data_IF_626195293016
#
_entry.id   IF_626195293016
#
_cell.length_a   1.000
_cell.length_b   1.000
_cell.length_c   1.000
_cell.angle_alpha   90.00
_cell.angle_beta   90.00
_cell.angle_gamma   90.00
#
_symmetry.space_group_name_H-M   'P 1'
#
loop_
_entity.id
_entity.type
_entity.pdbx_description
1 polymer ?
#
# COMPACT_ATOMS: atom_id res chain seq x y z
N UNK A 1 19.91 12.92 72.95
CA UNK A 1 18.59 12.58 71.99
C UNK A 1 19.26 12.07 70.21
N UNK A 2 19.60 11.03 70.76
CA UNK A 2 20.00 9.89 68.82
C UNK A 2 19.20 10.56 68.26
N UNK A 3 19.19 11.33 67.55
CA UNK A 3 18.43 11.16 65.82
C UNK A 3 18.78 10.14 64.86
N UNK A 4 17.68 9.11 64.67
CA UNK A 4 18.49 8.03 63.76
C UNK A 4 17.92 8.12 62.44
N UNK A 5 18.87 9.02 61.71
CA UNK A 5 18.49 8.80 60.19
C UNK A 5 18.57 7.76 59.44
N UNK A 6 17.04 7.55 59.14
CA UNK A 6 16.90 6.03 58.58
C UNK A 6 16.97 6.56 56.71
N UNK A 7 18.32 6.01 56.33
CA UNK A 7 18.01 6.45 55.03
C UNK A 7 17.68 5.34 54.09
N UNK A 8 15.99 5.28 53.58
CA UNK A 8 15.58 4.62 52.72
C UNK A 8 16.52 4.88 51.54
N UNK A 9 16.56 3.62 51.12
CA UNK A 9 17.18 3.78 49.48
C UNK A 9 16.43 2.90 48.73
N UNK A 10 15.65 3.90 47.90
CA UNK A 10 14.73 3.71 47.00
C UNK A 10 15.36 2.93 45.66
N UNK A 11 15.26 1.62 45.65
CA UNK A 11 15.99 1.15 44.12
C UNK A 11 14.58 1.58 43.82
N UNK A 12 15.07 2.55 42.63
CA UNK A 12 14.19 2.74 41.28
C UNK A 12 14.41 1.84 39.99
N UNK A 13 12.96 0.87 40.26
CA UNK A 13 13.66 -0.32 38.85
C UNK A 13 13.10 0.08 37.59
N UNK A 14 14.14 0.38 36.82
CA UNK A 14 13.85 0.84 35.40
C UNK A 14 13.60 -0.16 35.05
N UNK A 15 12.09 0.13 35.02
CA UNK A 15 10.84 -1.25 33.81
C UNK A 15 11.41 -0.10 32.93
N UNK A 16 11.85 -1.43 32.27
CA UNK A 16 12.11 -0.96 30.90
C UNK A 16 11.06 -1.49 29.66
N UNK A 17 9.98 -1.02 29.78
CA UNK A 17 9.14 -1.75 28.74
C UNK A 17 9.86 -1.64 27.64
N UNK A 18 10.28 -2.60 27.26
CA UNK A 18 10.83 -2.95 25.65
C UNK A 18 8.93 -2.87 24.62
N UNK A 19 8.73 -1.45 24.24
CA UNK A 19 8.08 -1.73 23.19
C UNK A 19 8.54 -2.40 21.96
N UNK A 20 7.51 -3.47 21.96
CA UNK A 20 7.75 -4.40 20.83
C UNK A 20 7.12 -3.77 19.51
N UNK A 21 7.82 -2.99 18.45
CA UNK A 21 7.54 -2.15 17.83
C UNK A 21 7.01 -3.59 16.84
N UNK A 22 5.50 -3.70 16.78
CA UNK A 22 4.86 -4.36 15.56
C UNK A 22 5.84 -3.61 14.44
N UNK A 23 7.00 -3.73 13.72
CA UNK A 23 7.54 -3.37 12.79
C UNK A 23 6.46 -3.62 11.63
N UNK A 24 5.77 -2.54 11.04
CA UNK A 24 5.25 -3.32 9.16
C UNK A 24 6.20 -4.18 8.79
N UNK A 25 5.93 -5.07 8.64
CA UNK A 25 6.86 -5.41 7.53
C UNK A 25 6.84 -5.12 6.25
N UNK A 26 8.01 -5.00 5.68
CA UNK A 26 8.20 -4.28 4.37
C UNK A 26 7.98 -5.03 3.31
N UNK A 27 7.51 -4.62 2.36
CA UNK A 27 6.83 -5.39 1.05
C UNK A 27 8.05 -6.13 0.26
N UNK A 28 7.81 -6.95 0.07
CA UNK A 28 9.00 -7.87 -0.83
C UNK A 28 8.96 -7.18 -2.15
N UNK A 29 10.41 -6.90 -2.96
CA UNK A 29 10.76 -6.37 -3.81
C UNK A 29 9.93 -6.69 -5.17
N UNK A 30 10.02 -8.15 -5.03
CA UNK A 30 8.78 -8.34 -6.03
C UNK A 30 7.68 -8.10 -6.40
N UNK A 31 6.71 -7.95 -5.27
CA UNK A 31 5.25 -7.29 -4.87
C UNK A 31 5.72 -5.86 -5.42
N UNK A 32 6.47 -4.92 -5.04
CA UNK A 32 6.90 -3.68 -5.43
C UNK A 32 7.41 -3.98 -6.93
N UNK A 33 7.96 -4.11 -7.47
CA UNK A 33 8.24 -4.11 -8.62
C UNK A 33 7.19 -4.58 -9.94
N UNK A 34 6.67 -5.32 -8.89
CA UNK A 34 4.90 -5.67 -9.99
C UNK A 34 4.11 -4.49 -10.28
N UNK A 35 3.78 -3.70 -8.52
CA UNK A 35 3.19 -2.54 -8.00
C UNK A 35 3.58 -1.29 -9.31
N UNK A 36 4.83 -0.99 -9.51
CA UNK A 36 5.43 -0.16 -10.45
C UNK A 36 5.37 -0.32 -11.91
N UNK A 37 5.57 -1.56 -11.92
CA UNK A 37 5.07 -2.20 -13.92
C UNK A 37 3.59 -2.03 -13.96
N UNK A 38 2.52 -2.03 -13.13
CA UNK A 38 1.27 -1.91 -13.35
C UNK A 38 1.02 -0.27 -12.88
N UNK A 39 1.41 0.22 -12.38
CA UNK A 39 1.31 1.61 -12.41
C UNK A 39 1.70 2.79 -13.59
N UNK A 40 3.06 1.56 -14.36
CA UNK A 40 3.81 2.39 -15.73
C UNK A 40 2.61 1.95 -16.26
N UNK A 41 1.94 1.32 -16.65
CA UNK A 41 0.52 0.94 -17.77
C UNK A 41 -0.56 1.90 -17.48
N UNK A 42 -0.79 1.84 -16.49
CA UNK A 42 -2.17 3.04 -15.56
C UNK A 42 -1.46 4.70 -16.39
N UNK A 43 -0.36 4.56 -16.45
CA UNK A 43 0.29 6.00 -16.56
C UNK A 43 0.36 6.46 -18.67
N UNK A 44 0.56 5.23 -18.98
CA UNK A 44 0.41 5.33 -20.31
C UNK A 44 -0.62 5.17 -20.70
N UNK A 45 -2.52 5.18 -20.19
CA UNK A 45 -3.51 4.82 -19.83
C UNK A 45 -3.79 3.72 -21.03
N UNK A 46 -3.05 2.74 -20.60
CA UNK A 46 -3.23 1.44 -21.31
C UNK A 46 -4.20 0.48 -20.30
N UNK A 47 -5.88 1.05 -20.35
CA UNK A 47 -6.72 0.41 -19.21
C UNK A 47 -6.91 -1.12 -19.47
N UNK A 48 -6.13 -1.50 -21.06
CA UNK A 48 -6.88 -3.15 -21.20
C UNK A 48 -5.56 -3.55 -20.73
N UNK A 49 -4.18 -3.62 -20.75
CA UNK A 49 -3.37 -4.03 -20.05
C UNK A 49 -3.24 -3.94 -18.51
N UNK A 50 -3.80 -3.25 -18.13
CA UNK A 50 -3.80 -2.98 -16.55
C UNK A 50 -5.19 -3.64 -16.26
N UNK A 51 -6.32 -4.12 -16.88
CA UNK A 51 -7.24 -5.38 -16.07
C UNK A 51 -6.89 -6.75 -16.63
N UNK A 52 -6.28 -6.74 -17.96
CA UNK A 52 -5.62 -8.26 -18.34
C UNK A 52 -4.70 -8.43 -16.83
N UNK A 53 -3.48 -7.84 -16.84
CA UNK A 53 -2.28 -7.91 -15.49
C UNK A 53 -2.86 -8.05 -14.14
N UNK A 54 -4.77 -7.64 -13.98
CA UNK A 54 -4.86 -7.09 -12.33
C UNK A 54 -5.15 -8.90 -12.08
N UNK A 55 -5.43 -9.08 -10.54
CA UNK A 55 -5.89 -10.10 -10.03
C UNK A 55 -7.06 -10.68 -10.55
N UNK A 56 -7.54 -12.61 -10.30
CA UNK A 56 -8.65 -12.71 -10.79
C UNK A 56 -10.07 -12.07 -9.76
N UNK A 57 -9.48 -12.14 -8.60
CA UNK A 57 -10.56 -11.20 -8.03
C UNK A 57 -10.89 -9.65 -8.23
N UNK A 58 -10.01 -9.13 -8.94
CA UNK A 58 -10.47 -7.32 -9.31
C UNK A 58 -10.80 -7.71 -10.74
N UNK A 59 -10.73 -9.07 -11.52
CA UNK A 59 -11.66 -8.98 -12.85
C UNK A 59 -13.12 -9.57 -12.36
N UNK A 60 -13.26 -10.06 -11.73
CA UNK A 60 -14.61 -11.09 -10.97
C UNK A 60 -15.20 -9.71 -10.62
N UNK A 61 -14.81 -8.89 -9.79
CA UNK A 61 -15.42 -7.65 -9.51
C UNK A 61 -15.75 -6.37 -10.80
N UNK A 62 -14.82 -5.88 -11.80
CA UNK A 62 -14.80 -5.45 -12.67
C UNK A 62 -15.04 -5.62 -13.77
N UNK A 63 -15.38 -5.77 -14.84
CA UNK A 63 -15.80 -6.25 -16.21
C UNK A 63 -14.49 -4.90 -16.79
N UNK A 64 -14.19 -5.41 -17.96
CA UNK A 64 -12.91 -4.88 -18.83
C UNK A 64 -13.67 -3.81 -19.19
N UNK A 65 -14.68 -3.45 -20.25
CA UNK A 65 -15.52 -2.70 -20.36
C UNK A 65 -15.33 -1.34 -19.56
N UNK A 66 -15.97 -1.76 -18.12
CA UNK A 66 -15.93 -0.41 -17.27
C UNK A 66 -14.87 -0.20 -16.95
N UNK A 67 -13.72 -1.01 -16.57
CA UNK A 67 -12.56 -0.57 -16.35
C UNK A 67 -11.98 0.57 -17.46
N UNK A 68 -12.17 0.23 -18.44
CA UNK A 68 -11.72 1.08 -20.13
C UNK A 68 -12.38 2.56 -20.00
N UNK A 69 -13.23 2.18 -19.40
CA UNK A 69 -13.96 3.70 -19.25
C UNK A 69 -13.43 4.41 -17.88
N UNK A 70 -13.51 3.34 -16.99
CA UNK A 70 -13.19 4.02 -15.56
C UNK A 70 -11.94 4.46 -15.46
N UNK A 71 -10.96 3.49 -15.92
CA UNK A 71 -9.43 4.13 -15.94
C UNK A 71 -8.96 5.92 -16.21
N UNK A 72 -9.33 5.72 -17.84
CA UNK A 72 -9.10 6.89 -18.38
C UNK A 72 -10.17 8.46 -17.52
N UNK A 73 -11.66 8.30 -17.06
CA UNK A 73 -11.86 9.32 -16.38
C UNK A 73 -11.34 9.21 -14.67
N UNK A 74 -10.50 8.60 -14.80
CA UNK A 74 -10.05 9.22 -13.16
C UNK A 74 -9.14 9.58 -13.52
N UNK A 75 -8.11 9.68 -14.50
CA UNK A 75 -6.70 9.85 -15.11
C UNK A 75 -6.77 10.96 -15.91
N UNK A 76 -7.77 10.97 -16.50
CA UNK A 76 -7.32 12.05 -18.02
C UNK A 76 -7.25 13.34 -17.25
N UNK A 77 -8.20 14.17 -16.30
CA UNK A 77 -8.00 15.15 -15.45
C UNK A 77 -6.90 15.62 -15.33
N UNK A 78 -5.87 14.91 -14.60
CA UNK A 78 -4.99 15.15 -13.41
C UNK A 78 -3.47 15.21 -14.30
N UNK A 79 -3.89 14.76 -15.42
CA UNK A 79 -2.99 15.03 -17.03
C UNK A 79 -1.85 13.46 -16.81
N UNK A 80 -0.32 14.28 -16.89
CA UNK A 80 0.67 13.43 -16.78
C UNK A 80 1.82 13.22 -15.54
N UNK A 81 2.11 12.27 -15.16
CA UNK A 81 2.76 11.94 -13.62
C UNK A 81 4.26 12.77 -13.69
N UNK A 82 4.09 13.76 -13.02
CA UNK A 82 5.71 14.77 -12.63
C UNK A 82 6.51 13.73 -12.22
N UNK A 83 5.95 12.96 -10.61
CA UNK A 83 6.78 12.60 -9.81
C UNK A 83 5.68 11.43 -9.01
N UNK A 84 6.19 10.27 -8.89
CA UNK A 84 5.47 9.36 -7.53
C UNK A 84 6.70 9.18 -6.72
N UNK A 85 6.06 8.98 -4.94
CA UNK A 85 7.31 8.44 -3.99
C UNK A 85 6.24 7.99 -3.10
N UNK A 86 6.82 6.70 -3.12
CA UNK A 86 6.42 5.72 -2.30
C UNK A 86 6.41 5.87 -0.47
N UNK A 87 5.18 5.87 -0.15
CA UNK A 87 4.98 6.85 1.36
C UNK A 87 4.96 5.38 2.14
N UNK A 88 4.39 4.47 2.09
CA UNK A 88 4.31 3.39 2.65
C UNK A 88 4.02 2.32 2.21
N UNK A 89 4.37 0.79 2.32
CA UNK A 89 3.92 -0.15 2.09
C UNK A 89 3.65 -1.22 3.60
N UNK A 90 2.33 -1.90 3.59
CA UNK A 90 1.56 -2.93 4.25
C UNK A 90 1.49 -4.02 4.14
N UNK A 91 2.11 -4.86 4.32
CA UNK A 91 1.88 -6.55 4.14
C UNK A 91 0.28 -6.64 5.33
N UNK A 92 -0.41 -7.57 4.71
CA UNK A 92 -1.78 -8.01 5.41
C UNK A 92 -2.29 -9.34 4.97
N UNK A 93 -3.19 -9.92 5.23
CA UNK A 93 -3.16 -11.09 4.86
C UNK A 93 -5.28 -11.41 4.47
N UNK A 94 -5.82 -10.06 5.24
CA UNK A 94 -6.72 -9.54 4.84
C UNK A 94 -7.53 -8.29 4.44
N UNK A 95 -8.10 -8.32 3.77
CA UNK A 95 -8.54 -7.19 3.35
C UNK A 95 -10.18 -6.78 2.74
N UNK A 96 -11.06 -6.12 3.16
CA UNK A 96 -12.27 -5.77 3.16
C UNK A 96 -12.61 -6.62 1.47
N UNK A 97 -14.08 -7.54 1.28
CA UNK A 97 -14.60 -8.19 0.38
C UNK A 97 -13.78 -8.93 -0.82
N UNK A 98 -13.00 -9.25 -0.38
CA UNK A 98 -11.54 -10.70 -0.73
C UNK A 98 -11.69 -11.68 0.23
N UNK A 99 -10.85 -12.55 -0.77
CA UNK A 99 -10.74 -14.14 0.83
C UNK A 99 -9.37 -13.70 1.01
N UNK A 100 -8.90 -14.29 2.40
CA UNK A 100 -7.79 -14.34 3.06
C UNK A 100 -6.30 -14.56 2.16
N UNK A 101 -5.65 -14.07 2.23
CA UNK A 101 -4.49 -14.55 1.43
C UNK A 101 -3.43 -13.40 1.61
N UNK A 102 -2.43 -13.33 0.61
CA UNK A 102 -0.96 -12.38 1.02
C UNK A 102 -1.47 -11.12 0.39
N UNK A 103 -1.52 -10.06 0.79
CA UNK A 103 -1.67 -8.89 0.33
C UNK A 103 -0.68 -7.65 0.86
N UNK A 104 -0.15 -6.51 -0.39
CA UNK A 104 0.37 -5.81 0.23
C UNK A 104 -0.41 -4.34 -0.28
N UNK A 105 -0.51 -3.26 0.66
CA UNK A 105 -1.26 -1.90 0.35
C UNK A 105 -0.18 -0.88 0.33
N UNK A 106 0.57 -0.67 -1.40
CA UNK A 106 1.22 0.42 -1.30
C UNK A 106 0.65 1.67 -1.58
N UNK A 107 1.02 3.27 -0.63
CA UNK A 107 0.79 4.16 -0.78
C UNK A 107 1.93 5.76 -1.62
N UNK A 108 1.52 5.91 -2.31
CA UNK A 108 1.83 7.05 -3.04
C UNK A 108 1.60 7.96 -2.95
N UNK A 109 2.94 9.24 -3.29
CA UNK A 109 2.24 10.72 -3.33
C UNK A 109 3.05 10.79 -4.77
N UNK A 110 1.87 11.24 -5.26
CA UNK A 110 2.11 11.75 -6.54
C UNK A 110 1.71 13.25 -7.28
N UNK A 111 2.45 13.45 -7.96
CA UNK A 111 2.00 15.23 -8.60
C UNK A 111 2.31 14.97 -10.11
N UNK A 112 0.81 15.28 -10.70
CA UNK A 112 0.59 15.26 -12.02
C UNK A 112 0.37 16.74 -12.48
N UNK A 113 0.30 16.73 -14.14
CA UNK A 113 0.73 18.09 -14.35
C UNK A 113 -0.54 18.85 -14.10
N UNK A 114 -1.79 18.41 -13.92
CA UNK A 114 -2.63 19.27 -13.56
C UNK A 114 -3.62 19.14 -11.56
N UNK A 115 -2.74 18.40 -10.86
CA UNK A 115 -3.04 18.16 -9.84
C UNK A 115 -1.60 17.73 -9.11
N UNK A 116 -1.15 18.96 -8.64
CA UNK A 116 0.69 18.51 -7.58
C UNK A 116 0.49 17.78 -6.72
N UNK A 117 -0.61 17.22 -6.13
CA UNK A 117 -0.67 16.30 -4.65
C UNK A 117 -1.74 15.71 -4.86
N UNK A 118 -1.46 15.06 -5.26
CA UNK A 118 -2.82 13.32 -5.19
C UNK A 118 -2.11 12.05 -4.11
N UNK A 119 -2.73 11.65 -3.71
CA UNK A 119 -2.73 10.27 -3.01
C UNK A 119 -3.02 8.65 -4.19
N UNK A 120 -2.03 7.90 -4.05
CA UNK A 120 -2.47 7.01 -4.87
C UNK A 120 -2.66 5.72 -4.23
N UNK A 121 -2.93 5.09 -3.99
CA UNK A 121 -3.05 3.57 -3.17
C UNK A 121 -3.53 2.37 -4.29
N UNK A 122 -2.62 1.67 -4.10
CA UNK A 122 -2.26 0.14 -4.90
C UNK A 122 -2.17 -1.08 -4.16
N UNK A 123 -3.03 -1.93 -3.97
CA UNK A 123 -3.18 -3.26 -3.90
C UNK A 123 -2.92 -4.17 -4.17
N UNK A 124 -1.86 -4.88 -3.85
CA UNK A 124 -1.26 -5.76 -4.48
C UNK A 124 -1.62 -7.27 -3.84
N UNK A 125 -1.81 -8.72 -4.41
CA UNK A 125 -2.47 -10.00 -3.95
C UNK A 125 -1.48 -10.52 -4.78
N UNK A 126 -1.11 -11.76 -3.81
CA UNK A 126 -0.15 -12.84 -4.25
C UNK A 126 -1.02 -13.79 -4.62
N UNK A 127 -0.91 -14.24 -5.97
CA UNK A 127 -1.87 -15.19 -6.22
C UNK A 127 -1.20 -16.54 -5.98
N UNK A 128 -2.39 -18.10 -6.50
CA UNK A 128 -1.94 -19.28 -5.95
C UNK A 128 -0.41 -19.57 -6.64
N UNK A 129 -0.30 -19.01 -8.33
CA UNK A 129 0.85 -19.34 -9.00
C UNK A 129 2.37 -18.48 -8.48
N UNK A 130 2.61 -17.71 -7.51
CA UNK A 130 3.04 -16.79 -7.01
C UNK A 130 3.22 -15.60 -6.78
N UNK A 131 2.25 -15.37 -8.31
CA UNK A 131 2.68 -13.87 -8.99
C UNK A 131 2.21 -12.58 -8.29
N UNK A 132 2.12 -11.88 -8.10
CA UNK A 132 1.79 -10.39 -7.21
C UNK A 132 1.06 -10.00 -8.87
N UNK A 133 -0.09 -9.38 -8.25
CA UNK A 133 -0.92 -9.11 -9.16
C UNK A 133 -2.47 -8.02 -8.30
N UNK A 134 -2.43 -6.68 -9.27
CA UNK A 134 -3.18 -5.58 -8.53
C UNK A 134 -4.53 -5.96 -8.30
N UNK A 135 -5.08 -6.07 -7.30
CA UNK A 135 -6.73 -6.65 -6.63
C UNK A 135 -7.24 -4.83 -6.70
N UNK A 136 -6.53 -4.18 -6.09
CA UNK A 136 -7.26 -2.45 -6.19
C UNK A 136 -6.24 -1.48 -6.57
N UNK A 137 -7.19 -0.42 -6.66
CA UNK A 137 -6.20 1.12 -7.48
C UNK A 137 -7.19 2.06 -6.83
N UNK A 138 -6.90 3.13 -5.64
CA UNK A 138 -7.43 4.20 -5.72
C UNK A 138 -6.75 5.45 -5.59
N UNK A 139 -7.08 6.48 -6.25
CA UNK A 139 -6.35 7.96 -6.32
C UNK A 139 -7.55 9.12 -5.61
N UNK A 140 -7.04 10.06 -4.98
CA UNK A 140 -7.43 10.88 -4.56
C UNK A 140 -6.59 12.50 -4.81
#
# INVERSE_FOLDING_TARGET
MRKLFLVFLIALGFCVHSAIAFGATAAPDVATEAAEAWLALADKGDAQATWHQAAGAFKTGVEQKDWEKTLPKARQPLGEVISRKLQSSETTTTLPGVADGEYVIFRFQTSFTNKKSASEALLMQKEADGVWRTVGYFIQ
#
